data_IF_961303284640
#
_entry.id   IF_961303284640
#
_cell.length_a   1.000
_cell.length_b   1.000
_cell.length_c   1.000
_cell.angle_alpha   90.00
_cell.angle_beta   90.00
_cell.angle_gamma   90.00
#
_symmetry.space_group_name_H-M   'P 1'
#
loop_
_entity.id
_entity.type
_entity.pdbx_description
1 polymer ?
#
# COMPACT_ATOMS: atom_id res chain seq x y z
N UNK A 1 27.60 -22.36 15.08
CA UNK A 1 27.63 -22.46 13.17
C UNK A 1 26.12 -22.51 12.75
N UNK A 2 25.54 -21.57 12.15
CA UNK A 2 24.31 -21.81 11.91
C UNK A 2 24.27 -22.36 10.24
N UNK A 3 23.55 -23.71 10.80
CA UNK A 3 23.06 -24.07 9.09
C UNK A 3 22.20 -23.24 8.28
N UNK A 4 22.57 -22.47 7.19
CA UNK A 4 22.10 -22.11 6.14
C UNK A 4 21.07 -22.81 5.40
N UNK A 5 19.88 -22.97 5.51
CA UNK A 5 18.63 -23.69 5.33
C UNK A 5 18.86 -23.81 3.82
N UNK A 6 18.46 -25.34 3.29
CA UNK A 6 18.59 -25.83 2.11
C UNK A 6 18.24 -24.87 1.06
N UNK A 7 16.96 -23.97 0.97
CA UNK A 7 16.64 -22.47 0.11
C UNK A 7 17.61 -21.37 -0.52
N UNK A 8 19.00 -21.77 0.25
CA UNK A 8 19.59 -20.47 -0.05
C UNK A 8 20.65 -20.84 -1.56
N UNK A 9 20.66 -22.33 -1.27
CA UNK A 9 21.45 -22.82 -2.72
C UNK A 9 20.80 -22.56 -3.91
N UNK A 10 19.64 -22.52 -3.85
CA UNK A 10 18.79 -22.58 -5.29
C UNK A 10 18.85 -20.90 -5.93
N UNK A 11 19.40 -19.80 -5.28
CA UNK A 11 18.71 -18.62 -5.48
C UNK A 11 19.72 -18.44 -6.87
N UNK A 12 19.31 -17.81 -8.17
CA UNK A 12 20.15 -17.08 -9.09
C UNK A 12 21.37 -15.79 -8.40
N UNK A 13 22.42 -15.53 -9.30
CA UNK A 13 23.48 -14.43 -8.66
C UNK A 13 22.80 -13.31 -8.57
N UNK A 14 21.50 -12.83 -9.52
CA UNK A 14 20.95 -12.02 -9.44
C UNK A 14 19.82 -11.52 -8.49
N UNK A 15 19.35 -12.92 -7.72
CA UNK A 15 18.45 -12.75 -6.85
C UNK A 15 19.08 -12.73 -5.61
N UNK A 16 20.09 -13.14 -5.13
CA UNK A 16 21.54 -13.08 -4.08
C UNK A 16 21.28 -11.35 -4.17
N UNK A 17 21.69 -10.73 -5.07
CA UNK A 17 22.10 -9.29 -5.47
C UNK A 17 20.79 -8.64 -4.83
N UNK A 18 19.82 -8.78 -5.35
CA UNK A 18 18.75 -8.23 -5.36
C UNK A 18 18.21 -8.49 -3.74
N UNK A 19 18.54 -9.47 -3.10
CA UNK A 19 17.83 -9.58 -1.59
C UNK A 19 18.74 -8.74 -0.98
N UNK A 20 20.12 -8.49 -0.69
CA UNK A 20 21.23 -8.19 -0.28
C UNK A 20 21.28 -6.88 -0.74
N UNK A 21 20.89 -6.00 -1.62
CA UNK A 21 20.44 -4.32 -2.02
C UNK A 21 19.10 -4.01 -1.50
N UNK A 22 18.05 -5.24 -1.98
CA UNK A 22 16.56 -5.10 -1.03
C UNK A 22 16.09 -5.12 0.01
N UNK A 23 17.46 -5.64 1.01
CA UNK A 23 17.46 -6.04 2.39
C UNK A 23 16.71 -4.51 3.41
N UNK A 24 17.55 -3.78 2.38
CA UNK A 24 17.41 -2.39 3.46
C UNK A 24 16.17 -1.52 3.13
N UNK A 25 15.32 -1.37 4.05
CA UNK A 25 13.81 -0.58 3.63
C UNK A 25 14.59 0.69 4.16
N UNK A 26 14.29 2.01 3.36
CA UNK A 26 14.26 3.34 3.73
C UNK A 26 12.93 3.36 4.49
N UNK A 27 12.77 4.09 5.78
CA UNK A 27 11.73 4.76 6.18
C UNK A 27 12.24 6.03 6.47
N UNK A 28 11.77 7.09 6.28
CA UNK A 28 11.90 8.08 7.09
C UNK A 28 11.67 8.64 8.60
N UNK A 29 12.33 9.13 9.01
CA UNK A 29 12.63 9.32 10.72
C UNK A 29 11.43 10.56 10.67
N UNK A 30 11.18 11.04 9.96
CA UNK A 30 9.61 12.37 10.43
C UNK A 30 8.75 11.42 10.06
N UNK A 31 8.44 10.48 9.43
CA UNK A 31 6.94 10.10 9.05
C UNK A 31 6.96 9.13 10.69
N UNK A 32 7.45 8.02 10.96
CA UNK A 32 7.43 7.21 12.16
C UNK A 32 7.35 8.25 13.41
N UNK A 33 8.19 9.50 14.00
CA UNK A 33 7.51 10.38 14.88
C UNK A 33 6.75 11.20 14.74
N UNK A 34 6.25 11.24 13.52
CA UNK A 34 4.74 12.30 13.26
C UNK A 34 3.91 11.74 14.29
N UNK A 35 3.41 12.94 14.42
CA UNK A 35 1.90 12.56 15.06
C UNK A 35 0.72 11.75 14.61
N UNK A 36 0.99 11.73 12.29
CA UNK A 36 -0.22 10.88 12.14
C UNK A 36 0.38 9.34 12.45
N UNK A 37 1.69 8.95 12.51
CA UNK A 37 1.99 7.40 12.70
C UNK A 37 2.05 7.03 14.11
N UNK A 38 1.98 8.21 15.23
CA UNK A 38 1.56 7.69 16.65
C UNK A 38 0.17 7.92 16.82
N UNK A 39 -0.70 8.12 16.05
CA UNK A 39 -1.65 8.83 16.12
C UNK A 39 -2.81 7.14 15.16
N UNK A 40 -2.12 5.84 15.10
CA UNK A 40 -2.42 4.93 14.16
C UNK A 40 -2.81 4.31 15.54
N UNK A 41 -4.27 3.63 15.59
CA UNK A 41 -4.65 2.59 16.52
C UNK A 41 -4.41 1.28 17.09
N UNK A 42 -4.14 0.92 15.64
CA UNK A 42 -4.38 -0.76 14.90
C UNK A 42 -2.66 -1.44 14.87
N UNK A 43 -1.95 -2.04 15.50
CA UNK A 43 -0.64 -2.74 15.23
C UNK A 43 -0.68 -2.89 13.50
N UNK A 44 -1.72 -3.39 12.73
CA UNK A 44 -1.70 -3.64 11.91
C UNK A 44 -1.60 -2.78 10.76
N UNK A 45 -2.10 -1.34 11.03
CA UNK A 45 -1.73 -0.28 10.12
C UNK A 45 -0.05 -0.29 10.15
N UNK A 46 0.23 0.12 11.15
CA UNK A 46 1.48 -0.23 11.40
C UNK A 46 2.22 -1.50 10.26
N UNK A 47 2.09 -2.57 10.31
CA UNK A 47 2.56 -3.58 9.60
C UNK A 47 2.58 -2.97 8.39
N UNK A 48 0.93 -3.32 7.92
CA UNK A 48 0.33 -2.59 6.63
C UNK A 48 1.50 -1.69 5.97
N UNK A 49 2.05 -0.25 6.69
CA UNK A 49 2.23 0.88 6.28
C UNK A 49 3.96 0.60 5.88
N UNK A 50 4.45 -0.68 6.64
CA UNK A 50 5.70 -0.81 6.75
C UNK A 50 6.10 -2.02 5.73
N UNK A 51 4.57 -2.75 4.90
CA UNK A 51 4.71 -3.18 3.59
C UNK A 51 4.70 -2.48 2.72
N UNK A 52 3.70 -1.21 2.96
CA UNK A 52 3.65 -0.75 1.63
C UNK A 52 5.52 0.17 1.53
N UNK A 53 6.01 0.76 2.28
CA UNK A 53 7.23 1.18 2.59
C UNK A 53 8.02 0.06 1.63
N UNK A 54 8.19 -1.34 2.08
CA UNK A 54 8.47 -2.65 1.39
C UNK A 54 8.29 -2.67 0.27
N UNK A 55 7.36 -2.34 -0.89
CA UNK A 55 7.19 -2.39 -1.67
C UNK A 55 7.10 -1.31 -2.59
N UNK A 56 7.84 0.06 -2.19
CA UNK A 56 7.99 1.20 -2.84
C UNK A 56 9.70 0.97 -3.87
N UNK A 57 9.66 1.40 -4.76
CA UNK A 57 11.05 1.61 -5.68
C UNK A 57 11.45 2.89 -5.92
N UNK A 58 12.67 2.80 -5.02
CA UNK A 58 13.44 4.14 -4.70
C UNK A 58 14.42 4.22 -5.77
N UNK A 59 14.09 5.39 -6.77
CA UNK A 59 15.40 5.35 -8.12
C UNK A 59 15.99 6.20 -7.19
N UNK A 60 17.36 6.76 -7.93
CA UNK A 60 18.19 7.80 -7.63
C UNK A 60 17.83 8.07 -8.58
N UNK A 61 17.66 10.03 -8.76
CA UNK A 61 17.56 10.90 -9.73
C UNK A 61 19.15 11.29 -10.26
N UNK A 62 18.74 11.12 -11.64
CA UNK A 62 20.18 10.62 -12.60
C UNK A 62 20.64 12.49 -12.87
N UNK A 63 20.49 13.73 -12.33
CA UNK A 63 21.10 14.74 -12.24
C UNK A 63 21.09 14.86 -10.87
N UNK A 64 20.89 13.93 -9.59
CA UNK A 64 21.14 14.58 -8.36
C UNK A 64 22.45 15.29 -7.93
N UNK A 65 22.73 16.53 -7.28
CA UNK A 65 24.50 16.66 -7.49
C UNK A 65 25.04 15.60 -6.34
N UNK A 66 26.40 15.63 -6.87
CA UNK A 66 27.50 13.86 -6.02
C UNK A 66 27.22 13.71 -4.61
N UNK A 67 26.94 15.43 -3.98
CA UNK A 67 27.05 15.14 -2.42
C UNK A 67 25.48 14.92 -1.92
N UNK A 68 24.06 15.43 -2.71
CA UNK A 68 22.97 14.57 -1.94
C UNK A 68 22.36 14.23 -3.31
N UNK A 69 22.46 12.84 -3.04
CA UNK A 69 21.80 11.71 -3.74
C UNK A 69 20.41 12.09 -3.08
N UNK A 70 19.55 12.64 -4.36
CA UNK A 70 18.34 11.75 -3.66
C UNK A 70 17.49 11.11 -4.59
N UNK A 71 15.99 11.28 -4.56
CA UNK A 71 15.70 9.39 -4.56
C UNK A 71 14.36 10.11 -4.87
N UNK A 72 13.50 9.81 -6.37
CA UNK A 72 12.24 9.70 -5.51
C UNK A 72 11.44 8.24 -5.84
N UNK A 73 10.14 8.10 -5.41
CA UNK A 73 9.39 7.42 -5.36
C UNK A 73 8.77 6.63 -6.85
N UNK A 74 9.36 6.10 -7.48
CA UNK A 74 9.02 5.57 -9.32
C UNK A 74 7.85 4.75 -9.07
N UNK A 75 6.98 4.55 -8.27
CA UNK A 75 5.82 3.61 -8.37
C UNK A 75 4.66 4.46 -8.02
N UNK A 76 4.86 5.47 -7.39
CA UNK A 76 3.47 6.51 -6.79
C UNK A 76 2.45 6.45 -7.76
N UNK A 77 1.71 5.64 -6.66
CA UNK A 77 0.40 5.28 -7.40
C UNK A 77 -0.22 3.96 -8.11
N UNK A 78 1.10 3.30 -8.11
CA UNK A 78 0.76 1.95 -9.24
C UNK A 78 1.63 0.83 -7.94
N UNK A 79 1.75 1.61 -6.31
CA UNK A 79 1.76 0.10 -5.32
C UNK A 79 0.35 -0.85 -5.23
N UNK A 80 0.76 -2.58 -5.92
CA UNK A 80 -0.25 -3.15 -5.70
C UNK A 80 0.35 -3.75 -4.48
N UNK A 81 -1.04 -3.97 -3.59
CA UNK A 81 -1.19 -5.02 -2.42
C UNK A 81 -2.22 -5.40 -2.38
N UNK A 82 -2.77 -6.78 -2.55
CA UNK A 82 -4.11 -7.49 -2.24
C UNK A 82 -4.20 -8.16 -1.69
N UNK A 83 -5.55 -8.68 -1.17
CA UNK A 83 -6.13 -9.15 0.31
C UNK A 83 -5.40 -10.63 0.53
N UNK A 84 -5.30 -11.34 -0.78
CA UNK A 84 -4.69 -13.01 -0.30
C UNK A 84 -3.16 -12.46 -0.22
N UNK A 85 -2.23 -11.44 -1.10
CA UNK A 85 -1.01 -11.49 -0.66
C UNK A 85 -1.18 -11.22 0.77
N UNK A 86 -1.63 -9.74 1.16
CA UNK A 86 -1.60 -9.65 2.76
C UNK A 86 -1.47 -11.30 3.63
N UNK A 87 -2.68 -12.05 3.05
CA UNK A 87 -2.98 -13.38 4.11
C UNK A 87 -2.10 -14.19 4.17
N UNK A 88 -1.11 -14.56 2.88
CA UNK A 88 -0.36 -15.84 2.21
C UNK A 88 0.86 -15.54 3.06
N UNK A 89 1.47 -14.10 2.79
CA UNK A 89 2.77 -13.66 2.32
C UNK A 89 3.18 -12.70 4.16
N UNK A 90 1.75 -12.32 4.51
CA UNK A 90 1.98 -11.35 5.78
C UNK A 90 1.39 -12.00 7.22
N UNK A 91 0.44 -13.03 6.45
CA UNK A 91 -0.50 -13.07 7.65
C UNK A 91 -1.43 -12.55 8.93
N UNK A 92 -1.51 -11.52 7.33
CA UNK A 92 -2.78 -9.98 7.87
C UNK A 92 -4.04 -10.49 7.38
N UNK A 93 -4.72 -11.11 8.40
CA UNK A 93 -6.44 -11.25 7.81
C UNK A 93 -7.04 -9.84 7.18
N UNK A 94 -7.50 -10.44 6.49
CA UNK A 94 -8.65 -9.35 5.52
C UNK A 94 -9.56 -8.42 6.13
N UNK A 95 -10.03 -8.59 7.05
CA UNK A 95 -10.52 -7.23 8.24
C UNK A 95 -9.73 -7.06 8.76
N UNK A 96 -8.46 -7.01 9.29
CA UNK A 96 -7.10 -6.34 9.41
C UNK A 96 -6.54 -5.54 8.66
N UNK A 97 -6.37 -6.44 7.57
CA UNK A 97 -6.00 -5.81 6.06
C UNK A 97 -7.02 -4.09 5.92
N UNK A 98 -8.38 -4.24 5.89
CA UNK A 98 -8.96 -3.52 5.83
C UNK A 98 -9.06 -2.36 6.78
N UNK A 99 -9.49 -2.80 7.93
CA UNK A 99 -9.02 -1.47 9.07
C UNK A 99 -7.85 -1.00 8.81
N UNK A 100 -6.95 -1.89 8.97
CA UNK A 100 -5.51 -0.78 8.30
C UNK A 100 -5.74 0.17 7.41
N UNK A 101 -5.97 -0.43 6.20
CA UNK A 101 -5.62 0.75 5.14
C UNK A 101 -6.56 2.02 5.64
N UNK A 102 -8.00 1.90 5.97
CA UNK A 102 -8.19 2.75 6.49
C UNK A 102 -8.42 3.81 7.24
N UNK A 103 -7.22 3.38 8.39
CA UNK A 103 -6.55 4.09 9.25
C UNK A 103 -5.65 4.69 8.95
N UNK A 104 -4.66 4.31 7.72
CA UNK A 104 -3.68 4.72 7.08
C UNK A 104 -4.14 5.95 6.13
N UNK A 105 -5.35 5.89 5.37
CA UNK A 105 -5.33 7.03 4.47
C UNK A 105 -6.70 8.43 5.24
N UNK A 106 -7.05 7.63 6.77
CA UNK A 106 -7.44 8.72 7.45
C UNK A 106 -6.20 9.57 8.06
N UNK A 107 -5.09 9.16 8.21
CA UNK A 107 -4.23 9.69 8.49
C UNK A 107 -3.39 10.69 8.12
N UNK A 108 -3.58 10.19 6.79
CA UNK A 108 -3.15 10.64 5.29
C UNK A 108 -0.98 10.34 5.09
N UNK A 109 -1.34 8.88 5.26
CA UNK A 109 0.41 8.21 5.38
C UNK A 109 -0.21 7.54 3.76
N UNK A 110 -0.95 7.04 3.52
CA UNK A 110 -1.27 6.66 2.03
C UNK A 110 -2.52 7.01 1.50
N UNK A 111 -2.37 6.78 0.08
CA UNK A 111 -3.83 7.23 -0.81
C UNK A 111 -4.14 6.33 -1.86
N UNK A 112 -5.78 6.57 -1.91
CA UNK A 112 -5.73 5.26 -3.08
C UNK A 112 -6.27 5.93 -4.15
N UNK A 113 -5.36 5.59 -5.13
CA UNK A 113 -5.58 6.27 -6.77
C UNK A 113 -6.37 5.79 -7.09
N UNK A 114 -6.57 4.48 -7.25
CA UNK A 114 -6.90 3.09 -8.02
C UNK A 114 -7.84 2.38 -7.23
N UNK A 115 -9.19 2.11 -6.70
CA UNK A 115 -10.17 1.03 -6.42
C UNK A 115 -10.66 0.53 -7.01
N UNK A 116 -9.67 -0.99 -7.44
CA UNK A 116 -10.16 -2.28 -7.95
C UNK A 116 -11.38 -2.39 -7.93
N UNK A 117 -12.28 -2.63 -8.71
CA UNK A 117 -14.00 -3.53 -8.67
C UNK A 117 -13.78 -4.75 -7.71
N UNK A 118 -13.39 -6.18 -7.61
CA UNK A 118 -12.95 -7.02 -7.26
C UNK A 118 -13.03 -8.36 -8.66
N UNK A 119 -13.40 -7.56 -9.87
CA UNK A 119 -12.95 -8.02 -10.98
C UNK A 119 -11.91 -8.41 -11.58
N UNK A 120 -12.21 -10.02 -12.14
CA UNK A 120 -10.57 -10.64 -12.48
C UNK A 120 -9.38 -9.68 -13.16
N UNK A 121 -8.21 -9.36 -12.41
CA UNK A 121 -7.55 -8.88 -12.67
C UNK A 121 -7.83 -7.20 -12.27
N UNK A 122 -8.65 -7.01 -11.86
CA UNK A 122 -8.89 -5.65 -11.39
C UNK A 122 -8.14 -5.11 -10.26
N UNK A 123 -6.79 -4.87 -9.66
CA UNK A 123 -5.99 -4.30 -8.58
C UNK A 123 -6.54 -2.89 -7.96
N UNK A 124 -6.27 -2.84 -6.53
CA UNK A 124 -5.96 -1.40 -6.21
C UNK A 124 -4.67 -1.47 -5.81
N UNK A 125 -4.70 0.34 -6.32
CA UNK A 125 -3.55 1.13 -6.45
C UNK A 125 -3.42 1.98 -5.19
N UNK A 126 -2.49 1.73 -4.67
CA UNK A 126 -2.05 2.91 -3.81
C UNK A 126 -0.94 3.60 -4.14
N UNK A 127 -0.79 5.33 -3.15
CA UNK A 127 0.21 5.86 -3.59
C UNK A 127 0.62 5.91 -1.90
N UNK A 128 2.12 6.60 -1.58
CA UNK A 128 2.17 7.02 -0.14
C UNK A 128 1.91 8.85 -0.28
N UNK A 129 1.71 8.89 0.74
CA UNK A 129 1.09 10.58 0.39
C UNK A 129 1.76 11.33 1.51
N UNK A 130 2.15 12.54 1.41
CA UNK A 130 2.50 13.71 2.46
C UNK A 130 1.88 14.03 3.10
N UNK A 131 0.14 13.74 3.02
CA UNK A 131 -0.54 14.58 3.40
C UNK A 131 -0.87 14.64 5.15
N UNK A 132 0.30 13.42 5.72
CA UNK A 132 0.52 13.16 7.28
C UNK A 132 1.03 14.25 7.73
N UNK A 133 1.78 15.59 7.05
CA UNK A 133 3.00 16.30 7.47
C UNK A 133 1.76 17.60 7.99
N UNK A 134 0.60 17.79 7.39
CA UNK A 134 -0.45 18.47 7.88
C UNK A 134 -1.23 17.74 8.82
N UNK A 135 -1.27 16.83 9.49
CA UNK A 135 -1.77 16.10 10.19
C UNK A 135 -2.13 16.59 11.97
N UNK A 136 -3.35 17.04 12.26
CA UNK A 136 -3.64 17.81 13.34
C UNK A 136 -3.76 18.94 13.35
N UNK A 137 -3.61 19.94 12.01
CA UNK A 137 -3.58 21.31 11.44
C UNK A 137 -4.66 21.39 10.91
N UNK A 138 -5.50 22.59 10.68
CA UNK A 138 -6.55 22.93 10.07
C UNK A 138 -6.85 22.56 8.43
N UNK A 139 -5.65 22.36 8.26
CA UNK A 139 -5.19 22.56 6.78
C UNK A 139 -5.91 20.76 6.42
N UNK A 140 -5.68 20.30 7.52
CA UNK A 140 -5.45 18.79 7.10
C UNK A 140 -6.93 18.14 6.39
N UNK A 141 -7.04 17.90 5.04
CA UNK A 141 -8.19 17.12 4.80
C UNK A 141 -8.23 15.99 4.99
N UNK A 142 -8.91 15.37 5.31
CA UNK A 142 -9.10 13.79 5.95
C UNK A 142 -10.09 13.39 4.27
N UNK A 143 -9.46 12.04 3.84
CA UNK A 143 -9.93 10.99 3.21
C UNK A 143 -10.52 9.87 3.59
N UNK A 144 -11.57 9.83 3.21
CA UNK A 144 -12.02 8.29 3.32
C UNK A 144 -12.07 7.36 2.75
N UNK A 145 -12.06 5.95 2.47
CA UNK A 145 -12.39 5.19 1.17
C UNK A 145 -13.70 5.24 0.82
N UNK A 146 -13.89 5.80 -0.37
CA UNK A 146 -15.07 5.56 -1.45
C UNK A 146 -15.97 4.01 -1.32
N UNK A 147 -17.34 4.12 -0.66
CA UNK A 147 -17.80 3.10 -0.47
C UNK A 147 -18.04 2.55 -1.72
N UNK A 148 -18.26 1.70 -2.19
CA UNK A 148 -18.51 0.83 -3.50
C UNK A 148 -19.93 1.48 -3.75
N UNK A 149 -20.28 2.06 -4.83
CA UNK A 149 -22.15 2.66 -4.74
C UNK A 149 -22.36 1.54 -6.25
N UNK A 150 -21.92 0.84 -6.83
CA UNK A 150 -22.56 0.27 -7.81
C UNK A 150 -23.19 -1.21 -7.14
N UNK A 151 -24.14 -1.40 -7.85
CA UNK A 151 -25.06 -2.73 -7.20
C UNK A 151 -24.66 -3.59 -8.63
N UNK A 152 -23.73 -4.57 -8.34
CA UNK A 152 -23.33 -5.49 -9.68
C UNK A 152 -24.25 -6.88 -9.49
N UNK A 153 -24.31 -7.66 -10.13
CA UNK A 153 -25.53 -8.96 -10.51
C UNK A 153 -26.81 -8.11 -11.16
N UNK A 154 -27.15 -9.38 -11.66
CA UNK A 154 -28.78 -9.02 -11.87
C UNK A 154 -29.79 -8.96 -10.77
N UNK A 155 -29.47 -7.91 -10.22
CA UNK A 155 -30.68 -6.91 -9.23
C UNK A 155 -31.21 -6.83 -9.65
N UNK A 156 -32.52 -6.05 -9.31
CA UNK A 156 -34.08 -5.30 -9.80
C UNK A 156 -33.77 -4.20 -9.53
N UNK A 157 -33.57 -3.32 -10.76
CA UNK A 157 -33.60 -2.23 -10.71
C UNK A 157 -32.33 -1.55 -11.70
N UNK A 158 -31.21 -2.64 -12.03
CA UNK A 158 -29.81 -3.01 -12.43
C UNK A 158 -30.16 -2.80 -14.02
N UNK A 159 -29.56 -1.88 -15.22
CA UNK A 159 -29.74 -1.60 -16.36
C UNK A 159 -29.39 -3.05 -17.07
N UNK A 160 -28.05 -3.54 -16.55
CA UNK A 160 -28.05 -4.90 -17.42
C UNK A 160 -28.74 -5.99 -17.39
N UNK A 161 -29.90 -6.36 -16.78
CA UNK A 161 -30.26 -7.70 -16.77
C UNK A 161 -31.65 -7.45 -17.50
N UNK A 162 -31.93 -8.50 -18.49
CA UNK A 162 -33.29 -8.47 -18.40
C UNK A 162 -34.63 -8.77 -18.11
N UNK A 163 -34.58 -9.02 -16.72
CA UNK A 163 -35.83 -8.94 -15.79
C UNK A 163 -35.34 -7.12 -15.34
N UNK A 164 -35.40 -6.04 -16.29
CA UNK A 164 -35.13 -4.97 -15.74
C UNK A 164 -36.35 -3.84 -16.25
N UNK A 165 -37.30 -4.62 -16.30
CA UNK A 165 -38.64 -4.43 -16.92
C UNK A 165 -39.78 -3.79 -15.41
N UNK A 166 -39.84 -2.41 -15.74
CA UNK A 166 -40.83 -2.30 -14.41
C UNK A 166 -42.30 -2.24 -14.95
N UNK A 167 -42.76 -3.43 -14.21
CA UNK A 167 -43.86 -3.41 -14.43
C UNK A 167 -44.99 -2.35 -13.81
#
# INVERSE_FOLDING_TARGET
>A
MAKKSKIDGLKTREQKFKDVKWNRMFVERRAVTSKAFLGLKTAAACQVYMIFLYKCQWKPIEHAPRRKKAYYLANQGEIQFTYDEALEKWGITQKKFTKGIDELVRVGLIDITKSGFGLQKDKSLYAISDRWEKFGTDEFVVKKRQKRKQQLGFTKGNSYGKNSGKK
#
